data_IF_401715461836
#
_entry.id   IF_401715461836
#
_cell.length_a   1.000
_cell.length_b   1.000
_cell.length_c   1.000
_cell.angle_alpha   90.00
_cell.angle_beta   90.00
_cell.angle_gamma   90.00
#
_symmetry.space_group_name_H-M   'P 1'
#
loop_
_entity.id
_entity.type
_entity.pdbx_description
1 polymer ?
#
# COMPACT_ATOMS: atom_id res chain seq x y z
N UNK A 1 2.11 16.63 -4.27
CA UNK A 1 1.69 15.76 -3.94
C UNK A 1 0.13 15.27 -4.14
N UNK A 2 0.03 14.53 -5.22
CA UNK A 2 -1.83 14.49 -5.25
C UNK A 2 -2.90 14.21 -3.59
N UNK A 3 -3.19 14.85 -3.21
CA UNK A 3 -3.84 14.49 -2.20
C UNK A 3 -4.51 12.79 -1.76
N UNK A 4 -4.41 12.52 -2.90
CA UNK A 4 -5.25 10.79 -2.75
C UNK A 4 -4.03 10.41 -2.47
N UNK A 5 -2.76 10.66 -3.08
CA UNK A 5 -1.55 9.52 -2.35
C UNK A 5 -0.87 9.53 -0.98
N UNK A 6 -1.39 10.87 -0.69
CA UNK A 6 -1.33 11.19 1.06
C UNK A 6 -1.97 10.07 1.54
N UNK A 7 -3.17 10.13 1.28
CA UNK A 7 -4.22 9.69 1.83
C UNK A 7 -3.98 8.66 1.89
N UNK A 8 -3.74 7.46 0.98
CA UNK A 8 -3.40 5.91 0.61
C UNK A 8 -2.01 5.93 1.55
N UNK A 9 -0.85 6.98 1.95
CA UNK A 9 0.14 6.98 2.50
C UNK A 9 0.22 6.66 3.65
N UNK A 10 -0.61 7.60 4.51
CA UNK A 10 -1.30 7.84 5.76
C UNK A 10 -1.54 6.42 6.23
N UNK A 11 -2.98 6.18 5.78
CA UNK A 11 -3.74 4.72 5.85
C UNK A 11 -2.92 3.58 5.83
N UNK A 12 -1.77 3.15 5.24
CA UNK A 12 -1.00 2.25 5.27
C UNK A 12 -0.33 2.38 6.54
N UNK A 13 0.14 3.45 6.39
CA UNK A 13 0.91 3.68 7.95
C UNK A 13 0.59 3.28 9.15
N UNK A 14 -0.48 3.97 9.33
CA UNK A 14 -1.43 3.74 10.27
C UNK A 14 -1.79 2.39 10.71
N UNK A 15 -2.56 1.97 9.06
CA UNK A 15 -3.27 0.41 9.76
C UNK A 15 -2.59 -0.60 9.22
N UNK A 16 -1.10 -0.66 8.95
CA UNK A 16 -0.50 -1.88 8.64
C UNK A 16 0.56 -2.07 8.82
N UNK A 17 2.03 -0.70 8.99
CA UNK A 17 3.03 -0.82 9.15
C UNK A 17 3.14 -0.43 10.82
N UNK A 18 1.96 0.51 11.26
CA UNK A 18 2.07 0.55 12.69
C UNK A 18 1.38 -0.26 13.57
N UNK A 19 0.77 -1.15 12.95
CA UNK A 19 0.03 -2.89 13.47
C UNK A 19 1.16 -3.59 13.95
N UNK A 20 1.54 -3.66 15.05
CA UNK A 20 2.45 -5.18 15.55
C UNK A 20 1.58 -6.41 15.11
N UNK A 21 0.54 -6.43 15.32
CA UNK A 21 -0.32 -8.01 15.21
C UNK A 21 0.21 -8.30 13.49
N UNK A 22 0.20 -7.17 12.82
CA UNK A 22 0.43 -7.53 11.06
C UNK A 22 1.61 -8.40 10.69
N UNK A 23 1.47 -9.58 10.40
CA UNK A 23 3.20 -10.20 10.05
C UNK A 23 4.20 -9.55 9.30
N UNK A 24 5.61 -9.55 9.66
CA UNK A 24 6.46 -8.92 9.53
C UNK A 24 6.83 -8.37 7.93
N UNK A 25 6.61 -9.38 6.84
CA UNK A 25 6.58 -9.76 5.72
C UNK A 25 5.55 -8.82 4.90
N UNK A 26 4.38 -8.69 5.48
CA UNK A 26 3.30 -7.79 5.00
C UNK A 26 3.48 -5.89 5.25
N UNK A 27 4.19 -5.93 6.60
CA UNK A 27 4.54 -4.52 7.13
C UNK A 27 5.57 -4.13 5.89
N UNK A 28 6.19 -5.11 5.29
CA UNK A 28 7.39 -4.81 4.75
C UNK A 28 6.95 -4.42 3.32
N UNK A 29 5.88 -5.17 3.34
CA UNK A 29 5.07 -4.98 1.56
C UNK A 29 4.80 -3.46 1.85
N UNK A 30 4.29 -3.34 2.69
CA UNK A 30 3.39 -1.89 2.31
C UNK A 30 4.28 -1.09 2.82
N UNK A 31 5.01 -0.82 3.88
CA UNK A 31 6.78 -0.12 3.33
C UNK A 31 7.47 0.36 2.05
N UNK A 32 7.40 -0.52 1.78
CA UNK A 32 7.91 -0.73 0.60
C UNK A 32 7.16 0.03 -1.15
N UNK A 33 5.74 -0.27 -0.78
CA UNK A 33 4.58 -0.19 -1.71
C UNK A 33 4.73 1.58 -0.89
N UNK A 34 4.59 2.37 0.27
CA UNK A 34 4.70 3.45 0.65
C UNK A 34 6.14 4.46 -0.30
N UNK A 35 7.15 3.32 -0.29
CA UNK A 35 7.98 4.12 -0.77
C UNK A 35 8.08 3.90 -2.36
N UNK A 36 7.59 3.84 -2.62
CA UNK A 36 7.21 3.44 -4.21
C UNK A 36 6.73 5.22 -4.65
N UNK A 37 5.43 5.42 -3.63
CA UNK A 37 4.42 6.17 -4.04
C UNK A 37 4.98 7.34 -3.86
N UNK A 38 6.05 7.77 -3.19
CA UNK A 38 6.92 8.72 -2.60
C UNK A 38 8.44 9.33 -3.28
N UNK A 39 8.23 8.50 -4.59
CA UNK A 39 9.77 8.82 -5.55
C UNK A 39 9.15 9.92 -6.05
N UNK A 40 10.12 11.00 -5.65
CA UNK A 40 9.92 12.70 -6.50
C UNK A 40 10.12 11.94 -7.95
N UNK A 41 9.74 12.83 -8.47
CA UNK A 41 10.47 12.85 -10.55
C UNK A 41 9.71 11.48 -11.23
N UNK A 42 9.08 11.27 -10.23
CA UNK A 42 8.09 9.39 -10.88
C UNK A 42 6.77 10.37 -11.46
N UNK A 43 6.30 10.31 -12.67
CA UNK A 43 4.35 10.06 -12.75
C UNK A 43 3.53 9.18 -11.79
N UNK A 44 2.70 10.21 -11.06
CA UNK A 44 1.70 9.46 -10.37
C UNK A 44 1.20 8.21 -10.62
N UNK A 45 0.91 8.06 -11.79
CA UNK A 45 0.45 6.40 -12.02
C UNK A 45 1.47 5.54 -12.47
N UNK A 46 2.40 5.85 -12.80
CA UNK A 46 3.81 4.88 -13.02
C UNK A 46 4.08 4.65 -11.34
N UNK A 47 3.96 5.84 -9.99
CA UNK A 47 4.52 5.07 -8.60
C UNK A 47 3.13 4.62 -7.91
N UNK A 48 1.86 4.66 -8.91
CA UNK A 48 0.44 3.58 -8.07
C UNK A 48 0.35 2.40 -8.54
N UNK A 49 0.85 2.14 -9.95
CA UNK A 49 1.16 0.96 -10.38
C UNK A 49 2.47 -0.05 -9.59
N UNK A 50 3.26 0.81 -9.35
CA UNK A 50 4.65 0.23 -9.07
C UNK A 50 3.59 -0.63 -7.17
N UNK A 51 3.23 0.20 -6.62
CA UNK A 51 2.65 0.11 -5.29
C UNK A 51 1.76 -0.99 -5.31
N UNK A 52 0.73 -0.96 -6.58
CA UNK A 52 -0.16 -1.68 -7.34
C UNK A 52 0.21 -3.32 -6.91
N UNK A 53 1.83 -3.70 -7.42
CA UNK A 53 1.91 -4.79 -8.28
C UNK A 53 2.61 -5.42 -6.46
N UNK A 54 3.35 -4.52 -5.58
CA UNK A 54 3.63 -5.42 -4.61
C UNK A 54 2.68 -5.75 -3.83
N UNK A 55 1.80 -4.84 -3.72
CA UNK A 55 0.73 -4.84 -3.23
C UNK A 55 -0.52 -5.88 -3.40
N UNK A 56 -0.82 -6.45 -4.47
CA UNK A 56 -1.09 -7.68 -5.01
C UNK A 56 -0.39 -8.98 -4.71
N UNK A 57 1.00 -8.98 -4.68
CA UNK A 57 1.93 -9.90 -4.03
C UNK A 57 1.20 -10.04 -2.93
N UNK A 58 1.31 -9.40 -1.94
CA UNK A 58 1.43 -9.50 -0.72
C UNK A 58 -0.17 -9.89 -0.08
N UNK A 59 -1.49 -9.22 -1.17
CA UNK A 59 -2.54 -9.83 -0.82
C UNK A 59 -2.98 -11.08 -0.81
N UNK A 60 -1.90 -12.17 -1.54
CA UNK A 60 -2.04 -13.84 -2.06
C UNK A 60 -1.27 -14.56 -0.46
N UNK A 61 -0.92 -13.57 0.68
CA UNK A 61 -0.56 -14.40 1.61
C UNK A 61 -1.33 -15.05 2.79
N UNK A 62 -0.85 -16.18 2.66
CA UNK A 62 -2.29 -16.84 3.43
C UNK A 62 -2.27 -16.93 4.92
N UNK A 63 -1.54 -16.06 5.58
CA UNK A 63 -1.11 -15.25 6.93
C UNK A 63 -1.63 -14.58 7.45
N UNK A 64 -1.89 -13.25 6.22
CA UNK A 64 -2.26 -11.95 6.01
C UNK A 64 -3.80 -12.16 7.01
N UNK A 65 -3.56 -11.46 8.33
CA UNK A 65 -4.82 -10.80 8.78
C UNK A 65 -6.29 -10.17 8.26
N UNK A 66 -7.61 -10.59 8.70
CA UNK A 66 -8.56 -10.23 7.46
C UNK A 66 -8.64 -8.95 7.82
N UNK A 67 -8.45 -8.29 9.09
CA UNK A 67 -8.46 -6.56 8.91
C UNK A 67 -7.31 -6.29 7.82
N UNK A 68 -6.42 -6.66 7.93
CA UNK A 68 -5.10 -6.18 7.10
C UNK A 68 -5.37 -6.23 5.69
N UNK A 69 -5.81 -7.13 5.82
CA UNK A 69 -6.74 -7.89 3.90
C UNK A 69 -7.93 -6.80 3.62
N UNK A 70 -8.79 -6.10 4.41
CA UNK A 70 -9.55 -5.34 4.21
C UNK A 70 -8.87 -3.80 3.41
N UNK A 71 -8.24 -3.62 4.59
CA UNK A 71 -7.15 -2.53 4.35
C UNK A 71 -6.33 -2.36 2.99
N UNK A 72 -5.51 -3.69 2.34
CA UNK A 72 -4.94 -3.84 1.14
C UNK A 72 -5.93 -3.58 0.32
N UNK A 73 -7.32 -4.14 0.37
CA UNK A 73 -8.33 -4.29 -1.22
C UNK A 73 -8.85 -2.67 -0.74
N UNK A 74 -8.79 -1.62 -0.17
CA UNK A 74 -8.88 -0.67 -0.12
C UNK A 74 -7.76 -0.08 -0.49
N UNK A 75 -6.83 0.11 -0.24
CA UNK A 75 -5.99 1.05 -0.85
C UNK A 75 -6.02 0.46 -1.98
N UNK A 76 -5.59 -0.79 -2.85
CA UNK A 76 -5.46 -1.22 -4.07
C UNK A 76 -6.50 -0.29 -4.91
N UNK A 77 -7.72 -0.36 -4.40
CA UNK A 77 -9.05 0.19 -4.93
C UNK A 77 -8.94 1.56 -4.97
N UNK A 78 -7.98 2.55 -3.90
CA UNK A 78 -7.63 3.99 -4.42
C UNK A 78 -6.63 4.35 -5.45
N UNK A 79 -5.55 3.35 -5.35
CA UNK A 79 -4.55 3.46 -6.13
C UNK A 79 -5.14 3.11 -7.84
N UNK A 80 -5.87 2.03 -7.99
CA UNK A 80 -6.25 2.16 -9.09
C UNK A 80 -6.93 3.47 -10.14
N UNK A 81 -7.41 4.01 -8.83
CA UNK A 81 -8.30 5.56 -9.68
C UNK A 81 -7.19 6.79 -9.79
N UNK A 82 -5.78 6.59 -9.71
CA UNK A 82 -4.87 7.28 -9.89
C UNK A 82 -3.89 7.07 -11.50
N UNK A 83 -4.72 8.13 -11.99
CA UNK A 83 -4.57 7.76 -13.66
C UNK A 83 -3.13 9.35 -14.11
#
# INVERSE_FOLDING_TARGET
>A
MSDRIQNVIEYMQNYVVADTMVPRNIRKAASDAISQLQRSGVENKVRAYAAIELLDEISNDPNMPMHTRTVIWEVLSELEKIE
#
